data_IF_839576067684
#
_entry.id   IF_839576067684
#
_cell.length_a   1.000
_cell.length_b   1.000
_cell.length_c   1.000
_cell.angle_alpha   90.00
_cell.angle_beta   90.00
_cell.angle_gamma   90.00
#
_symmetry.space_group_name_H-M   'P 1'
#
loop_
_entity.id
_entity.type
_entity.pdbx_description
1 polymer ?
#
# COMPACT_ATOMS: atom_id res chain seq x y z
N UNK A 1 15.53 -13.20 0.18
CA UNK A 1 13.52 -13.36 0.29
C UNK A 1 13.05 -12.60 0.47
N UNK A 2 13.03 -11.60 0.10
CA UNK A 2 11.29 -10.46 0.14
C UNK A 2 10.38 -10.95 0.30
N UNK A 3 9.91 -11.41 1.06
CA UNK A 3 8.37 -12.42 1.47
C UNK A 3 7.51 -11.51 1.16
N UNK A 4 6.30 -12.39 0.34
CA UNK A 4 6.03 -11.26 -0.79
C UNK A 4 4.54 -10.58 0.62
N UNK A 5 4.24 -10.55 1.85
CA UNK A 5 3.78 -10.26 2.99
C UNK A 5 4.54 -8.51 3.01
N UNK A 6 5.78 -8.66 3.15
CA UNK A 6 6.41 -6.91 3.08
C UNK A 6 5.81 -6.43 2.24
N UNK A 7 5.93 -7.07 1.06
CA UNK A 7 5.48 -5.99 -0.35
C UNK A 7 4.52 -5.62 -0.02
N UNK A 8 3.41 -6.68 0.37
CA UNK A 8 1.82 -5.81 0.42
C UNK A 8 1.50 -5.06 1.56
N UNK A 9 2.38 -4.75 2.82
CA UNK A 9 2.11 -4.09 3.11
C UNK A 9 2.78 -2.34 3.33
N UNK A 10 3.74 -2.79 2.24
CA UNK A 10 4.01 -1.64 1.97
C UNK A 10 2.83 -0.66 0.79
N UNK A 11 2.84 -1.44 0.09
CA UNK A 11 1.68 -1.43 -0.67
C UNK A 11 0.03 -0.67 -0.17
N UNK A 12 -0.25 -1.23 0.82
CA UNK A 12 -1.01 -1.29 2.03
C UNK A 12 -1.06 0.50 2.73
N UNK A 13 0.05 0.53 3.18
CA UNK A 13 0.70 2.22 3.42
C UNK A 13 0.78 3.10 2.21
N UNK A 14 0.89 2.61 1.37
CA UNK A 14 0.56 3.59 0.29
C UNK A 14 -0.51 3.95 -0.48
N UNK A 15 -1.30 3.36 -0.29
CA UNK A 15 -2.40 3.36 -0.41
C UNK A 15 -3.61 4.02 0.50
N UNK A 16 -2.97 4.29 1.97
CA UNK A 16 -3.57 4.47 2.42
C UNK A 16 -3.58 5.92 2.91
N UNK A 17 -2.10 6.26 2.27
CA UNK A 17 -1.59 8.08 2.62
C UNK A 17 -2.06 8.57 0.81
N UNK A 18 -2.76 7.62 0.02
CA UNK A 18 -3.11 8.39 -1.23
C UNK A 18 -4.15 8.55 -1.01
N UNK A 19 -5.06 7.63 -0.31
CA UNK A 19 -6.61 7.83 -0.29
C UNK A 19 -6.77 8.88 0.81
N UNK A 20 -6.23 9.18 1.65
CA UNK A 20 -6.03 10.21 2.67
C UNK A 20 -5.52 11.70 1.99
N UNK A 21 -5.17 11.34 1.09
CA UNK A 21 -5.11 12.81 -0.29
C UNK A 21 -6.31 12.73 -1.40
N UNK A 22 -7.56 11.88 -1.30
CA UNK A 22 -8.44 11.75 -1.67
C UNK A 22 -8.54 11.59 -3.13
N UNK A 23 -7.22 10.85 -3.67
CA UNK A 23 -6.83 10.47 -4.72
C UNK A 23 -7.77 9.32 -4.97
N UNK A 24 -8.51 9.58 -6.86
CA UNK A 24 -8.69 7.76 -7.00
C UNK A 24 -8.32 6.95 -7.12
N UNK A 25 -9.26 5.77 -6.79
CA UNK A 25 -8.54 4.37 -6.96
C UNK A 25 -7.78 4.07 -8.13
N UNK A 26 -8.39 4.59 -9.04
CA UNK A 26 -7.81 4.00 -10.61
C UNK A 26 -6.63 5.38 -10.77
N UNK A 27 -6.31 6.05 -9.89
CA UNK A 27 -5.07 6.67 -10.07
C UNK A 27 -3.72 6.49 -9.17
N UNK A 28 -4.46 5.72 -8.07
CA UNK A 28 -4.01 4.88 -6.56
C UNK A 28 -3.03 3.53 -7.24
N UNK A 29 -4.10 2.92 -8.41
CA UNK A 29 -3.54 1.98 -8.88
C UNK A 29 -2.48 2.13 -10.01
N UNK A 30 -2.64 3.15 -10.79
CA UNK A 30 -1.61 3.02 -12.11
C UNK A 30 -0.23 3.55 -11.24
N UNK A 31 -0.59 4.55 -10.07
CA UNK A 31 0.88 5.05 -9.59
C UNK A 31 1.85 3.50 -9.14
N UNK A 32 0.86 2.79 -8.26
CA UNK A 32 1.18 1.08 -7.88
C UNK A 32 1.87 0.38 -8.88
N UNK A 33 1.10 0.39 -9.69
CA UNK A 33 1.63 -0.15 -11.19
C UNK A 33 2.92 0.00 -11.51
N UNK A 34 3.44 1.35 -12.01
CA UNK A 34 4.30 1.98 -11.96
C UNK A 34 5.98 1.55 -11.15
N UNK A 35 5.60 1.56 -10.10
CA UNK A 35 6.85 1.28 -8.66
C UNK A 35 6.34 -0.44 -8.60
N UNK A 36 5.76 -0.76 -8.64
CA UNK A 36 5.68 -2.41 -8.03
C UNK A 36 5.85 -3.00 -9.12
N UNK A 37 5.13 -2.54 -10.62
CA UNK A 37 5.09 -3.50 -11.95
C UNK A 37 4.25 -4.62 -11.25
N UNK A 38 4.86 -6.13 -11.50
CA UNK A 38 4.30 -7.35 -11.37
C UNK A 38 3.71 -7.79 -10.22
N UNK A 39 4.53 -6.93 -8.89
CA UNK A 39 3.87 -7.24 -7.59
C UNK A 39 2.97 -6.09 -7.02
N UNK A 40 2.35 -5.39 -7.86
CA UNK A 40 1.55 -4.49 -7.67
C UNK A 40 -0.06 -5.52 -7.68
N UNK A 41 -1.20 -4.86 -6.46
CA UNK A 41 -2.11 -5.62 -6.34
C UNK A 41 -3.11 -4.94 -7.46
N UNK A 42 -4.27 -5.53 -7.70
CA UNK A 42 -5.18 -5.31 -8.30
C UNK A 42 -5.99 -4.18 -8.19
N UNK A 43 -6.51 -3.59 -9.29
CA UNK A 43 -7.36 -2.61 -8.88
C UNK A 43 -8.93 -2.44 -7.99
N UNK A 44 -9.40 -4.02 -8.04
CA UNK A 44 -10.32 -4.48 -7.13
C UNK A 44 -10.11 -4.57 -5.66
N UNK A 45 -8.60 -4.93 -5.17
CA UNK A 45 -8.05 -4.69 -3.82
C UNK A 45 -7.92 -3.43 -3.54
N UNK A 46 -6.83 -2.72 -4.32
CA UNK A 46 -6.93 -1.28 -4.22
C UNK A 46 -8.38 -0.09 -3.89
N UNK A 47 -9.07 -0.84 -4.80
CA UNK A 47 -11.13 -0.13 -4.25
C UNK A 47 -11.53 -0.73 -2.62
N UNK A 48 -10.89 -2.03 -2.65
CA UNK A 48 -11.56 -2.49 -1.04
C UNK A 48 -10.69 -1.71 0.11
N UNK A 49 -10.11 -1.49 0.02
CA UNK A 49 -8.42 -1.04 0.53
C UNK A 49 -8.99 0.19 1.10
N UNK A 50 -8.99 1.36 -0.27
CA UNK A 50 -9.68 2.61 -0.11
C UNK A 50 -10.74 2.84 0.71
N UNK A 51 -12.42 2.26 0.32
CA UNK A 51 -13.31 1.82 1.22
C UNK A 51 -12.96 1.46 2.80
N UNK A 52 -12.33 0.41 2.83
CA UNK A 52 -11.90 0.30 4.87
C UNK A 52 -11.07 1.48 5.07
N UNK A 53 -10.04 2.48 4.78
CA UNK A 53 -9.73 3.21 5.04
C UNK A 53 -10.78 4.12 5.40
N UNK A 54 -11.53 4.48 4.24
CA UNK A 54 -12.81 5.40 4.59
C UNK A 54 -13.64 5.40 5.44
N UNK A 55 -13.83 4.15 6.03
CA UNK A 55 -14.71 3.58 6.74
C UNK A 55 -13.72 3.16 8.13
N UNK A 56 -12.75 4.03 7.89
CA UNK A 56 -11.73 3.97 9.54
C UNK A 56 -11.12 2.62 10.04
N UNK A 57 -11.63 1.71 9.22
CA UNK A 57 -11.17 -0.11 9.57
C UNK A 57 -9.62 -0.08 8.77
N UNK A 58 -8.91 0.25 10.77
CA UNK A 58 -7.50 -0.02 10.18
C UNK A 58 -7.44 -1.64 10.62
N UNK A 59 -7.89 -2.46 10.50
CA UNK A 59 -7.30 -3.62 10.60
C UNK A 59 -6.08 -4.26 9.79
N UNK A 60 -5.01 -3.84 10.60
CA UNK A 60 -3.64 -4.46 9.87
C UNK A 60 -3.46 -5.50 9.90
N UNK A 61 -4.71 -6.42 10.93
CA UNK A 61 -4.39 -7.73 11.50
C UNK A 61 -4.97 -8.71 11.09
N UNK A 62 -5.57 -8.65 9.90
CA UNK A 62 -6.11 -10.05 9.10
C UNK A 62 -5.67 -10.84 7.82
N UNK A 63 -4.52 -11.22 7.79
CA UNK A 63 -4.11 -12.59 7.53
C UNK A 63 -2.79 -13.28 8.44
N UNK A 64 -2.93 -14.12 8.94
CA UNK A 64 -2.36 -14.75 9.60
C UNK A 64 -1.66 -14.80 10.81
N UNK A 65 -2.41 -14.81 12.10
CA UNK A 65 -2.34 -16.08 13.13
C UNK A 65 -0.84 -16.76 13.03
N UNK A 66 0.36 -16.12 13.05
CA UNK A 66 1.45 -16.94 14.15
C UNK A 66 2.39 -16.43 14.23
N UNK A 67 3.39 -15.56 14.87
CA UNK A 67 4.43 -14.90 15.16
C UNK A 67 4.89 -13.88 14.27
N UNK A 68 4.64 -12.02 15.20
CA UNK A 68 4.76 -11.47 14.77
C UNK A 68 5.74 -10.73 13.60
N UNK A 69 5.53 -10.54 12.42
CA UNK A 69 6.49 -9.51 11.39
C UNK A 69 5.64 -8.40 12.03
N UNK A 70 6.11 -7.21 12.65
CA UNK A 70 6.42 -5.98 12.80
C UNK A 70 6.28 -5.56 11.30
N UNK A 71 5.65 -4.45 10.66
CA UNK A 71 6.50 -4.01 9.19
C UNK A 71 6.93 -3.59 9.74
N UNK A 72 8.41 -4.39 9.09
CA UNK A 72 10.18 -3.10 9.51
C UNK A 72 10.18 -2.24 8.91
N UNK A 73 11.02 -1.20 9.52
CA UNK A 73 10.80 0.59 8.95
C UNK A 73 12.13 0.30 7.38
N UNK A 74 11.95 -0.29 6.98
CA UNK A 74 12.80 -0.31 5.69
C UNK A 74 11.82 -0.05 4.87
N UNK A 75 10.90 0.29 5.04
CA UNK A 75 9.68 1.37 3.73
C UNK A 75 10.07 2.52 3.38
N UNK A 76 10.89 3.18 4.43
CA UNK A 76 10.87 4.69 4.13
C UNK A 76 11.62 4.77 2.55
N UNK A 77 12.76 3.92 2.45
CA UNK A 77 13.22 4.30 0.67
C UNK A 77 12.42 4.33 -0.36
N UNK A 78 11.15 3.18 -0.83
CA UNK A 78 10.61 3.18 -1.74
C UNK A 78 9.50 4.47 -1.40
N UNK A 79 9.08 4.59 -0.84
CA UNK A 79 7.73 5.79 -0.22
C UNK A 79 8.27 7.09 -0.70
N UNK A 80 9.92 6.97 0.06
CA UNK A 80 10.21 8.50 -0.22
C UNK A 80 10.75 8.96 -1.91
N UNK A 81 11.10 7.79 -2.84
CA UNK A 81 11.00 7.62 -3.92
C UNK A 81 9.94 7.65 -4.85
N UNK A 82 8.55 7.23 -3.99
CA UNK A 82 7.34 7.38 -4.48
C UNK A 82 6.88 8.99 -4.56
N UNK A 83 7.16 9.63 -3.34
CA UNK A 83 7.10 10.96 -2.84
C UNK A 83 7.68 11.98 -4.11
N UNK A 84 9.03 11.21 -4.43
CA UNK A 84 9.85 12.34 -5.15
C UNK A 84 9.09 12.27 -6.76
N UNK A 85 8.85 11.32 -7.00
CA UNK A 85 8.16 11.31 -8.32
C UNK A 85 6.74 11.72 -8.11
N UNK A 86 6.18 12.14 -7.97
CA UNK A 86 4.77 12.60 -7.18
C UNK A 86 4.70 14.27 -6.72
N UNK A 87 6.13 14.85 -7.28
CA UNK A 87 6.33 16.24 -7.30
C UNK A 87 5.68 17.03 -7.98
N UNK A 88 4.76 18.43 -7.47
CA UNK A 88 4.42 19.36 -7.27
C UNK A 88 2.70 18.56 -7.93
#
# INVERSE_FOLDING_TARGET
>A
MESADTVRCEIRSVIRFLNAKKRKPIEIHRQLEEVYGKDCISVQHVRKWCKEFSEGRIDVHHEQRSGGHRCSTKSWRRLNAFSSTIGD
#
